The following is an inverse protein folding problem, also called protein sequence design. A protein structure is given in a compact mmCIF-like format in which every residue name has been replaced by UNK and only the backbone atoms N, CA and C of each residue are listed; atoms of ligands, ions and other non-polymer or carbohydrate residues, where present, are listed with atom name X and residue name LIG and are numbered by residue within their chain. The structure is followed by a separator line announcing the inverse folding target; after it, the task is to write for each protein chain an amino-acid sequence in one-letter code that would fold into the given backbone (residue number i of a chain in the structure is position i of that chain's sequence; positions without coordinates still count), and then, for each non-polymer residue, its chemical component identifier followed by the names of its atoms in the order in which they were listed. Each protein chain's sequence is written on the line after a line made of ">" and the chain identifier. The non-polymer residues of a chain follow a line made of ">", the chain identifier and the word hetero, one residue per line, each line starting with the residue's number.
data_IF_922436608546
#
_entry.id   IF_922436608546
#
_cell.length_a   1.000
_cell.length_b   1.000
_cell.length_c   1.000
_cell.angle_alpha   90.00
_cell.angle_beta   90.00
_cell.angle_gamma   90.00
#
_symmetry.space_group_name_H-M   'P 1'
#
loop_
_entity.id
_entity.type
_entity.pdbx_description
1 polymer ?
#
# COMPACT_ATOMS: atom_id res chain seq x y z
N UNK A 1 -21.28 -10.52 -3.79
CA UNK A 1 -21.05 -9.36 -4.24
C UNK A 1 -19.04 -8.85 -4.30
N UNK A 2 -18.07 -9.24 -3.57
CA UNK A 2 -16.73 -9.09 -2.98
C UNK A 2 -15.67 -9.31 -3.36
N UNK A 3 -15.99 -10.55 -4.85
CA UNK A 3 -15.00 -10.96 -5.64
C UNK A 3 -14.35 -10.09 -6.28
N UNK A 4 -14.47 -9.33 -6.84
CA UNK A 4 -14.22 -8.14 -7.92
C UNK A 4 -13.05 -7.15 -6.45
N UNK A 5 -13.18 -7.18 -5.62
CA UNK A 5 -12.84 -5.94 -4.74
C UNK A 5 -11.69 -6.71 -4.03
N UNK A 6 -11.90 -7.75 -3.36
CA UNK A 6 -10.86 -8.37 -3.22
C UNK A 6 -9.99 -9.26 -4.13
N UNK A 7 -10.50 -9.23 -5.17
CA UNK A 7 -9.57 -9.92 -6.81
C UNK A 7 -8.49 -8.88 -6.58
N UNK A 8 -9.42 -7.28 -6.61
CA UNK A 8 -8.34 -5.96 -7.14
C UNK A 8 -7.10 -5.95 -6.04
N UNK A 9 -7.73 -6.05 -5.17
CA UNK A 9 -6.75 -5.66 -3.90
C UNK A 9 -5.48 -6.55 -3.76
N UNK A 10 -5.92 -8.23 -3.59
CA UNK A 10 -4.85 -9.16 -4.30
C UNK A 10 -4.20 -9.18 -5.39
N UNK A 11 -4.59 -8.45 -6.64
CA UNK A 11 -3.88 -8.73 -7.25
C UNK A 11 -3.11 -7.58 -7.00
N UNK A 12 -2.90 -6.05 -6.81
CA UNK A 12 -2.69 -5.66 -6.34
C UNK A 12 -1.27 -5.60 -5.08
N UNK A 13 -1.89 -6.53 -3.88
CA UNK A 13 -0.88 -6.99 -3.15
C UNK A 13 0.26 -7.93 -4.08
N UNK A 14 -0.29 -8.55 -4.90
CA UNK A 14 0.60 -9.57 -5.43
C UNK A 14 2.30 -9.14 -6.50
N UNK A 15 1.29 -7.75 -7.03
CA UNK A 15 2.06 -7.09 -7.41
C UNK A 15 2.85 -6.35 -6.83
N UNK A 16 2.69 -5.73 -5.86
CA UNK A 16 3.64 -4.91 -4.55
C UNK A 16 4.56 -6.01 -4.19
N UNK A 17 4.14 -7.03 -3.88
CA UNK A 17 5.13 -8.23 -3.28
C UNK A 17 6.04 -8.96 -4.58
N UNK A 18 5.75 -8.78 -5.56
CA UNK A 18 6.88 -9.05 -6.81
C UNK A 18 7.53 -8.25 -6.81
N UNK A 19 7.24 -6.94 -7.00
CA UNK A 19 7.87 -5.57 -6.80
C UNK A 19 9.18 -5.70 -5.81
N UNK A 20 8.39 -5.81 -4.42
CA UNK A 20 9.20 -5.83 -3.75
C UNK A 20 10.43 -7.32 -3.58
N UNK A 21 10.15 -7.90 -3.83
CA UNK A 21 11.17 -9.52 -3.77
C UNK A 21 12.28 -8.68 -4.64
N UNK A 22 11.77 -8.30 -6.37
CA UNK A 22 12.72 -8.29 -7.17
C UNK A 22 13.49 -6.60 -6.77
N UNK A 23 13.14 -5.60 -5.86
CA UNK A 23 13.62 -4.74 -5.26
C UNK A 23 14.89 -5.02 -4.41
N UNK A 24 14.29 -6.05 -3.63
CA UNK A 24 15.84 -6.96 -2.44
C UNK A 24 16.60 -7.48 -3.21
N UNK A 25 16.24 -8.59 -4.38
CA UNK A 25 17.04 -9.04 -5.22
C UNK A 25 18.31 -8.43 -5.55
N UNK A 26 17.60 -7.02 -6.27
CA UNK A 26 18.52 -6.39 -6.54
C UNK A 26 19.93 -5.36 -5.62
N UNK A 27 18.91 -5.33 -4.61
CA UNK A 27 19.76 -4.70 -3.31
C UNK A 27 20.70 -5.86 -3.26
N UNK A 28 20.76 -7.33 -2.62
CA UNK A 28 21.29 -8.07 -2.18
C UNK A 28 22.27 -8.13 -3.27
N UNK A 29 22.18 -8.31 -4.61
CA UNK A 29 22.68 -8.28 -5.97
C UNK A 29 23.82 -7.10 -6.25
N UNK A 30 23.75 -6.12 -6.03
CA UNK A 30 24.47 -4.72 -5.61
C UNK A 30 25.55 -4.64 -4.36
N UNK A 31 24.96 -5.37 -3.20
CA UNK A 31 25.82 -4.91 -2.15
C UNK A 31 26.80 -6.33 -2.16
N UNK A 32 26.40 -7.36 -2.87
CA UNK A 32 27.48 -8.45 -3.02
C UNK A 32 28.31 -7.76 -3.96
N UNK A 33 27.80 -7.00 -5.04
CA UNK A 33 28.89 -6.74 -6.10
C UNK A 33 29.74 -5.46 -6.00
N UNK A 34 29.46 -4.97 -4.86
CA UNK A 34 30.24 -4.01 -3.47
C UNK A 34 30.99 -4.64 -3.28
N UNK A 35 31.04 -5.48 -3.04
CA UNK A 35 32.20 -7.00 -1.80
C UNK A 35 32.86 -7.35 -2.68
N UNK A 36 32.69 -7.50 -3.94
CA UNK A 36 33.20 -8.11 -4.99
C UNK A 36 33.56 -7.52 -6.23
N UNK A 37 34.30 -6.63 -5.88
CA UNK A 37 34.74 -5.36 -6.84
C UNK A 37 36.53 -5.75 -7.13
N UNK A 38 36.95 -6.45 -6.23
CA UNK A 38 38.22 -7.11 -6.34
C UNK A 38 38.12 -8.67 -7.36
N UNK A 39 37.07 -9.10 -7.82
CA UNK A 39 36.79 -10.20 -8.92
C UNK A 39 36.15 -9.97 -9.70
N UNK A 40 36.27 -8.13 -9.91
CA UNK A 40 35.96 -7.44 -11.46
C UNK A 40 33.90 -7.41 -11.87
N UNK A 41 33.04 -7.65 -10.23
CA UNK A 41 32.09 -7.94 -10.15
C UNK A 41 31.55 -6.20 -9.78
N UNK A 42 30.42 -5.35 -10.39
CA UNK A 42 30.08 -4.30 -9.81
C UNK A 42 29.13 -3.64 -9.16
N UNK A 43 28.66 -2.49 -8.59
CA UNK A 43 27.65 -2.22 -8.09
C UNK A 43 26.74 -1.92 -9.14
N UNK A 44 25.24 -2.18 -9.10
CA UNK A 44 24.26 -1.67 -9.73
C UNK A 44 24.06 -0.56 -9.57
N UNK A 45 24.22 0.43 -10.79
CA UNK A 45 24.40 2.32 -10.75
C UNK A 45 22.83 2.55 -10.82
N UNK A 46 22.34 3.04 -9.64
CA UNK A 46 20.89 4.11 -9.77
C UNK A 46 20.44 2.90 -8.46
N UNK A 47 20.60 1.58 -8.12
CA UNK A 47 19.97 0.95 -7.12
C UNK A 47 19.18 1.96 -6.16
N UNK A 48 20.18 2.64 -5.39
CA UNK A 48 18.96 3.73 -4.89
C UNK A 48 17.70 4.27 -5.53
N UNK A 49 18.07 4.57 -6.34
CA UNK A 49 16.42 5.26 -7.40
C UNK A 49 15.30 4.45 -7.67
N UNK A 50 15.89 2.73 -7.82
CA UNK A 50 15.08 1.55 -8.21
C UNK A 50 14.34 1.69 -6.97
N UNK A 51 15.18 1.38 -5.82
CA UNK A 51 14.45 0.86 -4.73
C UNK A 51 13.68 2.35 -4.17
N UNK A 52 13.71 3.36 -4.66
CA UNK A 52 12.98 4.26 -3.90
C UNK A 52 11.53 3.98 -4.30
N UNK A 53 11.35 4.42 -6.06
CA UNK A 53 10.28 3.64 -6.64
C UNK A 53 9.42 2.61 -6.10
N UNK A 54 10.33 2.14 -6.38
CA UNK A 54 9.92 0.14 -6.34
C UNK A 54 9.03 -0.11 -5.09
N UNK A 55 9.82 0.35 -3.40
CA UNK A 55 9.22 0.55 -2.28
C UNK A 55 7.67 1.36 -2.60
N UNK A 56 8.26 2.68 -3.00
CA UNK A 56 6.87 3.51 -2.74
C UNK A 56 6.03 2.75 -3.27
N UNK A 57 6.02 2.19 -4.55
CA UNK A 57 4.92 1.63 -5.17
C UNK A 57 4.21 -0.07 -4.08
N UNK A 58 5.20 -0.48 -3.62
CA UNK A 58 4.76 -1.66 -3.28
C UNK A 58 4.03 -1.14 -2.03
N UNK A 59 4.33 -0.42 -1.30
CA UNK A 59 3.57 0.83 -0.30
C UNK A 59 2.70 0.70 -0.90
N UNK A 60 2.26 1.52 -1.44
CA UNK A 60 0.36 1.96 -1.75
C UNK A 60 -0.13 0.57 -2.39
N UNK A 61 0.45 -0.24 -2.70
CA UNK A 61 -0.18 -1.67 -3.41
C UNK A 61 -0.57 -2.52 -2.64
N UNK A 62 0.33 -3.04 -1.29
CA UNK A 62 -0.35 -3.58 0.10
C UNK A 62 -1.40 -2.97 0.52
N UNK A 63 -1.58 -1.82 0.82
CA UNK A 63 -2.38 -0.65 1.48
C UNK A 63 -3.87 -1.35 1.53
N UNK A 64 -3.97 -1.27 0.66
CA UNK A 64 -5.89 -2.14 0.42
C UNK A 64 -5.96 -3.68 0.62
N UNK A 65 -5.03 -4.81 0.78
CA UNK A 65 -5.18 -5.92 1.47
C UNK A 65 -4.71 -5.64 2.57
N UNK A 66 -3.75 -4.57 3.46
CA UNK A 66 -4.08 -4.71 4.82
C UNK A 66 -4.97 -3.88 4.97
N UNK A 67 -6.15 -2.98 4.59
CA UNK A 67 -7.63 -2.74 4.93
C UNK A 67 -8.13 -3.80 4.81
N UNK A 68 -8.59 -4.71 4.17
CA UNK A 68 -9.31 -6.27 3.91
C UNK A 68 -9.14 -7.23 5.21
N UNK A 69 -7.29 -7.10 5.47
CA UNK A 69 -7.14 -8.32 6.38
C UNK A 69 -7.68 -7.37 7.86
N UNK A 70 -8.01 -6.25 7.85
CA UNK A 70 -7.95 -5.51 9.34
C UNK A 70 -6.82 -6.01 10.26
N UNK A 71 -5.51 -5.21 10.25
CA UNK A 71 -4.47 -5.26 11.10
C UNK A 71 -4.81 -4.69 12.15
N UNK A 72 -5.96 -4.16 12.61
CA UNK A 72 -6.21 -2.86 13.76
C UNK A 72 -5.64 -3.75 14.89
N UNK A 73 -4.45 -4.26 15.04
CA UNK A 73 -4.14 -4.82 16.43
C UNK A 73 -4.23 -3.97 17.88
N UNK A 74 -4.30 -2.72 17.43
CA UNK A 74 -4.10 -1.24 18.60
C UNK A 74 -5.65 -1.52 19.38
N UNK A 75 -6.76 -1.96 18.97
CA UNK A 75 -7.93 -1.81 19.42
C UNK A 75 -8.43 -3.19 20.48
N UNK A 76 -8.05 -4.41 19.03
CA UNK A 76 -8.27 -5.99 19.87
C UNK A 76 -7.96 -5.81 21.25
N UNK A 77 -7.20 -5.28 22.19
CA UNK A 77 -7.19 -5.32 23.54
C UNK A 77 -7.80 -5.08 24.29
N UNK A 78 -8.49 -3.99 23.68
CA UNK A 78 -9.34 -2.80 24.40
C UNK A 78 -10.80 -2.92 24.23
N UNK A 79 -11.11 -3.88 22.93
CA UNK A 79 -12.29 -4.56 22.43
C UNK A 79 -13.10 -5.13 23.50
N UNK A 80 -12.73 -6.23 24.13
CA UNK A 80 -13.32 -7.19 24.72
C UNK A 80 -13.61 -5.83 25.97
N UNK A 81 -13.01 -5.41 26.63
CA UNK A 81 -13.93 -4.05 27.60
C UNK A 81 -15.39 -3.43 26.91
N UNK A 82 -15.20 -3.09 25.66
CA UNK A 82 -15.79 -2.40 25.04
C UNK A 82 -17.21 -3.13 24.94
N UNK A 83 -18.53 -2.35 24.42
CA UNK A 83 -19.74 -2.48 24.07
C UNK A 83 -19.52 -2.73 22.83
N UNK A 84 -20.49 -3.83 22.26
CA UNK A 84 -20.33 -4.12 20.33
C UNK A 84 -20.44 -2.70 19.67
N UNK A 85 -21.22 -1.72 19.91
CA UNK A 85 -21.80 -0.69 19.71
C UNK A 85 -20.29 -0.04 19.10
N UNK A 86 -19.91 0.70 20.45
CA UNK A 86 -18.62 1.62 19.97
C UNK A 86 -17.70 0.69 19.65
N UNK A 87 -17.23 -0.42 19.46
CA UNK A 87 -16.33 -1.25 18.84
C UNK A 87 -16.75 -0.78 17.17
N UNK A 88 -17.43 -1.07 16.62
CA UNK A 88 -18.18 -0.77 15.34
C UNK A 88 -17.96 0.69 14.98
N UNK A 89 -18.30 1.69 15.85
CA UNK A 89 -17.88 3.19 15.67
C UNK A 89 -16.47 3.17 15.71
N UNK A 90 -15.44 2.46 16.38
CA UNK A 90 -14.36 2.78 16.20
C UNK A 90 -13.75 2.40 14.77
N UNK A 91 -14.10 0.72 14.52
CA UNK A 91 -13.86 0.39 13.23
C UNK A 91 -13.80 1.45 11.90
N UNK A 92 -15.82 1.83 12.55
CA UNK A 92 -16.04 3.00 10.80
C UNK A 92 -15.01 4.50 10.80
N UNK A 93 -14.74 4.47 12.19
CA UNK A 93 -13.55 6.06 11.90
C UNK A 93 -12.72 5.80 11.68
N UNK A 94 -11.74 4.74 11.96
CA UNK A 94 -10.79 4.01 11.76
C UNK A 94 -10.47 4.09 9.88
N UNK A 95 -11.70 3.47 9.56
CA UNK A 95 -11.69 3.30 8.11
C UNK A 95 -12.30 4.42 7.51
N UNK A 96 -12.43 5.44 7.98
CA UNK A 96 -12.90 6.71 7.27
C UNK A 96 -11.15 7.79 7.37
N UNK A 97 -10.74 7.27 8.45
CA UNK A 97 -9.50 8.31 8.63
C UNK A 97 -8.22 7.41 7.67
N UNK A 98 -8.38 6.11 7.37
CA UNK A 98 -7.32 5.75 6.37
C UNK A 98 -7.99 6.48 4.94
N UNK A 99 -9.48 5.91 5.01
CA UNK A 99 -9.40 6.46 3.47
C UNK A 99 -9.28 7.89 3.03
N UNK A 100 -9.04 9.33 4.16
CA UNK A 100 -9.01 10.38 3.91
C UNK A 100 -7.58 10.06 3.90
N UNK A 101 -6.95 10.24 4.28
CA UNK A 101 -5.59 9.95 4.52
C UNK A 101 -4.58 9.47 2.90
N UNK A 102 -5.45 7.92 2.52
CA UNK A 102 -4.91 7.65 1.25
C UNK A 102 -5.59 8.73 0.11
N UNK A 103 -6.48 9.35 0.01
CA UNK A 103 -7.11 10.18 -0.73
C UNK A 103 -6.41 11.60 -1.12
N UNK A 104 -5.84 12.30 0.10
CA UNK A 104 -5.23 12.93 0.07
C UNK A 104 -3.50 12.83 -0.49
N UNK A 105 -3.05 11.64 0.07
CA UNK A 105 -1.60 11.27 -0.45
C UNK A 105 -1.86 10.82 -2.52
N UNK A 106 -3.06 10.44 -2.97
CA UNK A 106 -3.19 10.28 -3.77
C UNK A 106 -3.16 11.34 -4.49
N UNK A 107 -4.19 12.38 -4.03
CA UNK A 107 -4.06 13.94 -4.71
C UNK A 107 -2.86 14.92 -4.81
N UNK A 108 -1.94 14.44 -3.91
CA UNK A 108 -0.56 15.50 -3.43
C UNK A 108 0.41 14.67 -4.77
N UNK A 109 0.01 13.09 -4.86
CA UNK A 109 1.11 12.50 -5.75
C UNK A 109 0.34 12.82 -7.44
N UNK A 110 -0.46 13.64 -7.26
CA UNK A 110 -1.33 14.04 -8.92
C UNK A 110 -0.75 15.15 -9.31
N UNK A 111 -0.35 16.18 -8.03
CA UNK A 111 -0.14 17.27 -8.52
C UNK A 111 1.49 17.10 -8.52
N UNK A 112 2.03 16.25 -7.67
CA UNK A 112 3.82 16.21 -7.82
C UNK A 112 4.04 15.48 -9.23
N UNK A 113 3.40 14.71 -9.95
CA UNK A 113 3.21 14.39 -11.25
C UNK A 113 3.36 15.11 -11.91
N UNK A 114 2.41 16.19 -12.18
CA UNK A 114 2.00 17.26 -13.15
C UNK A 114 3.24 18.21 -13.07
N UNK A 115 3.65 18.59 -12.34
CA UNK A 115 5.27 19.14 -11.98
C UNK A 115 5.90 19.03 -12.11
N UNK A 116 6.33 17.37 -12.17
CA UNK A 116 7.60 16.52 -12.53
C UNK A 116 7.45 16.34 -13.83
N UNK A 117 5.96 16.48 -14.65
CA UNK A 117 5.94 16.33 -16.10
C UNK A 117 6.05 17.73 -16.65
N UNK A 118 6.08 18.87 -16.47
CA UNK A 118 5.73 20.33 -17.06
C UNK A 118 7.27 20.64 -17.22
N UNK A 119 8.24 20.33 -15.65
CA UNK A 119 9.40 20.90 -15.89
C UNK A 119 10.21 19.31 -16.26
N UNK A 120 10.05 18.50 -17.38
CA UNK A 120 10.44 16.83 -17.45
C UNK A 120 11.64 16.62 -16.46
N UNK A 121 11.57 16.76 -15.40
CA UNK A 121 12.77 16.81 -14.42
C UNK A 121 13.41 14.71 -14.59
N UNK A 122 14.59 14.84 -14.75
CA UNK A 122 15.32 13.35 -14.60
C UNK A 122 15.94 12.97 -13.26
N UNK A 123 16.12 11.93 -13.43
CA UNK A 123 16.68 11.19 -11.95
C UNK A 123 18.31 11.51 -12.16
N UNK A 124 18.78 11.56 -11.19
CA UNK A 124 20.40 11.75 -11.41
C UNK A 124 21.41 10.63 -11.56
N UNK A 125 21.07 9.79 -11.38
CA UNK A 125 22.28 8.49 -12.08
C UNK A 125 21.68 7.97 -13.04
N UNK A 126 20.37 6.99 -13.25
CA UNK A 126 19.52 6.34 -14.63
C UNK A 126 19.58 7.59 -14.92
N UNK A 127 18.87 8.88 -15.10
CA UNK A 127 18.47 9.70 -16.16
C UNK A 127 16.95 9.42 -16.52
N UNK A 128 16.32 8.48 -15.98
CA UNK A 128 15.10 7.96 -16.49
C UNK A 128 14.20 9.65 -15.48
N UNK A 129 13.09 9.35 -16.23
CA UNK A 129 12.12 10.81 -16.08
C UNK A 129 11.38 10.27 -15.01
N UNK A 130 11.26 11.26 -13.98
CA UNK A 130 10.81 11.26 -12.56
C UNK A 130 9.09 11.01 -12.73
N UNK A 131 8.54 11.72 -13.47
CA UNK A 131 7.04 11.18 -13.70
C UNK A 131 6.51 10.16 -13.95
N UNK A 132 7.47 8.65 -14.01
CA UNK A 132 7.13 7.78 -14.17
C UNK A 132 6.95 6.73 -13.06
N UNK A 133 7.64 7.44 -12.01
CA UNK A 133 7.47 6.80 -10.52
C UNK A 133 6.42 7.44 -10.11
N UNK A 134 6.34 8.84 -10.21
CA UNK A 134 5.13 9.58 -9.47
C UNK A 134 3.54 8.46 -10.12
N UNK A 135 3.34 8.46 -11.58
CA UNK A 135 2.10 7.62 -12.26
C UNK A 135 2.26 6.05 -11.76
N UNK A 136 3.57 5.07 -11.50
CA UNK A 136 2.92 3.92 -10.87
C UNK A 136 2.25 3.90 -9.58
N UNK A 137 3.23 5.09 -8.60
CA UNK A 137 2.59 5.19 -6.88
C UNK A 137 1.11 5.63 -7.11
N UNK A 138 0.99 6.95 -8.54
CA UNK A 138 -0.63 7.18 -8.16
C UNK A 138 -1.62 5.99 -8.66
N UNK A 139 -1.08 5.34 -9.88
CA UNK A 139 -2.04 3.97 -9.75
C UNK A 139 -2.39 3.13 -8.33
N UNK A 140 -1.15 3.14 -7.91
CA UNK A 140 -1.14 2.18 -6.95
C UNK A 140 -2.36 2.65 -5.93
N UNK A 141 -1.90 3.88 -5.59
CA UNK A 141 -2.72 4.78 -4.59
C UNK A 141 -4.35 5.22 -4.97
N UNK A 142 -4.52 5.11 -6.27
CA UNK A 142 -6.21 5.13 -6.90
C UNK A 142 -6.67 4.09 -6.47
N UNK A 143 -6.21 2.44 -6.95
CA UNK A 143 -6.39 1.41 -6.71
C UNK A 143 -6.64 1.45 -4.96
N UNK A 144 -5.86 1.80 -4.03
CA UNK A 144 -6.29 1.55 -2.54
C UNK A 144 -7.29 2.83 -2.16
N UNK A 145 -7.47 3.79 -2.59
CA UNK A 145 -8.42 4.73 -2.01
C UNK A 145 -9.55 3.98 -2.89
N UNK A 146 -10.26 3.61 -4.19
CA UNK A 146 -11.35 2.42 -4.29
C UNK A 146 -11.41 1.38 -3.48
N UNK A 147 -10.94 0.36 -3.03
CA UNK A 147 -10.72 -0.49 -2.30
C UNK A 147 -11.39 0.17 -0.65
N UNK A 148 -10.37 1.24 -0.20
CA UNK A 148 -10.64 1.87 1.06
C UNK A 148 -12.45 2.33 0.94
N UNK A 149 -12.61 3.23 0.13
CA UNK A 149 -13.99 3.99 0.21
C UNK A 149 -15.28 2.98 -0.01
N UNK A 150 -14.70 1.27 -0.28
CA UNK A 150 -15.64 0.62 -0.53
C UNK A 150 -15.44 -0.13 1.00
N UNK A 151 -14.90 -0.07 1.15
CA UNK A 151 -14.56 -0.50 2.95
C UNK A 151 -15.32 0.08 3.68
N UNK A 152 -15.33 1.28 3.54
CA UNK A 152 -15.82 2.33 4.54
C UNK A 152 -17.89 2.50 4.16
N UNK A 153 -18.09 2.06 3.16
CA UNK A 153 -19.62 1.94 2.42
C UNK A 153 -20.09 0.91 3.22
N UNK A 154 -19.00 -0.43 3.29
CA UNK A 154 -19.52 -1.72 3.92
C UNK A 154 -19.52 -1.77 5.62
N UNK A 155 -18.79 -0.66 6.52
CA UNK A 155 -19.01 -0.99 7.75
C UNK A 155 -20.08 0.41 7.84
N UNK A 156 -20.47 1.28 7.21
CA UNK A 156 -21.24 1.74 7.46
C UNK A 156 -22.89 0.94 7.32
N UNK A 157 -22.74 0.14 6.20
CA UNK A 157 -23.74 -0.35 6.20
C UNK A 157 -23.95 -1.58 7.56
N UNK A 158 -22.91 -2.48 7.86
CA UNK A 158 -23.04 -2.71 9.16
C UNK A 158 -23.30 -2.17 10.25
N UNK A 159 -22.81 -0.85 10.57
CA UNK A 159 -23.36 -0.18 11.99
C UNK A 159 -24.78 0.04 11.66
N UNK A 160 -25.70 0.19 10.05
CA UNK A 160 -27.00 0.72 10.22
C UNK A 160 -27.76 -0.77 10.34
N UNK A 161 -27.57 -1.78 9.90
CA UNK A 161 -28.34 -3.47 9.92
C UNK A 161 -28.36 -3.77 10.63
N UNK A 162 -27.29 -4.03 12.05
CA UNK A 162 -27.35 -4.57 13.18
C UNK A 162 -26.33 -6.23 12.88
N UNK A 163 -26.31 -6.52 11.56
CA UNK A 163 -26.39 -8.13 11.48
C UNK A 163 -24.51 -8.30 11.12
N UNK A 164 -24.24 -9.19 11.83
CA UNK A 164 -23.16 -9.67 11.99
C UNK A 164 -22.56 -10.59 10.22
N UNK A 165 -21.81 -9.33 9.76
CA UNK A 165 -21.26 -10.13 8.42
C UNK A 165 -19.76 -10.82 8.94
N UNK A 166 -19.78 -11.87 9.66
CA UNK A 166 -18.85 -12.62 10.25
C UNK A 166 -17.78 -12.91 9.64
N UNK A 167 -16.79 -11.90 9.57
CA UNK A 167 -15.53 -12.07 9.23
C UNK A 167 -14.93 -12.92 10.37
N UNK A 168 -15.08 -14.18 9.94
CA UNK A 168 -14.34 -15.28 10.96
C UNK A 168 -12.98 -14.99 11.23
N UNK A 169 -12.76 -14.84 12.70
CA UNK A 169 -11.68 -14.71 13.34
C UNK A 169 -10.69 -15.85 12.45
N UNK A 170 -9.54 -15.71 12.18
CA UNK A 170 -8.16 -16.03 11.62
C UNK A 170 -7.11 -15.37 13.30
N UNK A 171 -7.18 -15.56 14.03
CA UNK A 171 -6.63 -14.80 15.26
C UNK A 171 -6.97 -15.49 16.72
N UNK A 172 -7.43 -16.72 17.02
CA UNK A 172 -7.83 -17.52 18.28
C UNK A 172 -7.19 -18.96 17.96
N UNK A 173 -6.19 -19.23 17.46
CA UNK A 173 -6.03 -20.69 17.21
C UNK A 173 -4.02 -20.36 17.11
N UNK A 174 -3.40 -19.75 18.63
CA UNK A 174 -2.22 -20.54 19.03
C UNK A 174 -1.53 -20.04 20.05
#
# INVERSE_FOLDING_TARGET
>A
MSAFMHGLAKTLAVLGGIVLVAVTAMTVASITGRALIFMGLGPVPGDFELVQVGVGFAVFAFLPWCQLNRGHATVDILAPLMSGRVNRLIDLIAELLMTIVLALIAWQLYYGMMDKLAYTETSFILQFPIWWAYAACLVASVGAVIVSVYMVFLRAAELSSGVLHTASGQGASH
#
